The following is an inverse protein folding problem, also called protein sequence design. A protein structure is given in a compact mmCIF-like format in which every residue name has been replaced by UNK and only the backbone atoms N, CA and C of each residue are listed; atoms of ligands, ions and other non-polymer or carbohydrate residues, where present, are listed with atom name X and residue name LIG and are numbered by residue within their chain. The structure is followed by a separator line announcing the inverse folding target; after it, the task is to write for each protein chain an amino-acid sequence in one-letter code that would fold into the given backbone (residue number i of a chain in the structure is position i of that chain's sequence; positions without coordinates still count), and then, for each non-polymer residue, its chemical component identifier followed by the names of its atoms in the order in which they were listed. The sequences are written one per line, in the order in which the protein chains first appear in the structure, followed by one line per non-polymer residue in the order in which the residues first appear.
data_IF_029880080905
#
_entry.id   IF_029880080905
#
_cell.length_a   1.000
_cell.length_b   1.000
_cell.length_c   1.000
_cell.angle_alpha   90.00
_cell.angle_beta   90.00
_cell.angle_gamma   90.00
#
_symmetry.space_group_name_H-M   'P 1'
#
loop_
_entity.id
_entity.type
_entity.pdbx_description
1 polymer ?
#
# COMPACT_ATOMS: atom_id res chain seq x y z
N UNK A 1 -1.82 24.67 9.92
CA UNK A 1 -0.81 24.73 8.52
C UNK A 1 -1.42 23.32 8.06
N UNK A 2 -1.26 23.99 6.60
CA UNK A 2 -1.77 22.94 5.56
C UNK A 2 -0.62 21.98 5.37
N UNK A 3 -1.50 20.61 5.80
CA UNK A 3 -0.50 19.42 5.63
C UNK A 3 0.45 19.31 4.79
N UNK A 4 -0.55 19.36 3.20
CA UNK A 4 -0.33 18.81 2.07
C UNK A 4 0.33 20.47 0.91
N UNK A 5 1.46 19.93 0.37
CA UNK A 5 2.07 20.47 -0.49
C UNK A 5 1.26 20.64 -1.93
N UNK A 6 1.13 21.84 -2.42
CA UNK A 6 0.54 21.93 -4.23
C UNK A 6 1.45 21.49 -5.71
N UNK A 7 1.84 20.03 -5.60
CA UNK A 7 1.99 19.40 -6.17
C UNK A 7 1.29 18.97 -7.70
N UNK A 8 0.06 19.89 -8.06
CA UNK A 8 -0.11 20.09 -9.53
C UNK A 8 0.77 20.56 -10.37
N UNK A 9 -0.42 20.88 -11.85
CA UNK A 9 0.15 21.60 -12.49
C UNK A 9 0.80 23.14 -11.99
N UNK A 10 1.72 23.75 -12.93
CA UNK A 10 2.38 25.63 -12.27
C UNK A 10 1.85 26.26 -13.53
N UNK A 11 0.66 26.06 -13.52
CA UNK A 11 -0.70 27.42 -14.49
C UNK A 11 -1.28 28.09 -13.40
N UNK A 12 -2.00 28.77 -14.04
CA UNK A 12 -2.58 29.80 -13.45
C UNK A 12 -4.10 29.08 -12.94
N UNK A 13 -4.98 28.61 -13.95
CA UNK A 13 -5.80 27.47 -13.90
C UNK A 13 -5.79 26.40 -13.13
N UNK A 14 -5.24 25.79 -12.83
CA UNK A 14 -4.73 24.63 -11.81
C UNK A 14 -4.26 24.87 -10.09
N UNK A 15 -3.88 26.18 -10.21
CA UNK A 15 -3.67 26.76 -8.93
C UNK A 15 -4.66 27.71 -8.45
N UNK A 16 -5.23 28.51 -9.09
CA UNK A 16 -7.14 28.93 -9.17
C UNK A 16 -7.67 27.90 -8.57
N UNK A 17 -7.52 26.74 -9.11
CA UNK A 17 -8.90 25.50 -8.46
C UNK A 17 -8.18 25.09 -7.24
N UNK A 18 -6.66 25.23 -6.90
CA UNK A 18 -6.36 24.80 -6.17
C UNK A 18 -6.87 25.81 -4.50
N UNK A 19 -6.21 27.30 -5.02
CA UNK A 19 -6.97 27.59 -3.98
C UNK A 19 -8.01 28.23 -3.92
N UNK A 20 -9.17 27.98 -4.51
CA UNK A 20 -10.79 27.79 -4.56
C UNK A 20 -11.13 27.06 -3.45
N UNK A 21 -10.59 25.38 -3.75
CA UNK A 21 -10.79 24.60 -3.04
C UNK A 21 -10.34 24.67 -1.51
N UNK A 22 -9.34 25.17 -1.21
CA UNK A 22 -8.41 25.32 -0.21
C UNK A 22 -9.53 26.74 1.05
N UNK A 23 -10.23 27.45 0.14
CA UNK A 23 -10.82 28.30 0.57
C UNK A 23 -12.49 27.87 0.73
N UNK A 24 -12.62 27.01 0.43
CA UNK A 24 -14.42 26.38 0.06
C UNK A 24 -14.26 25.55 1.68
N UNK A 25 -16.01 25.62 1.83
CA UNK A 25 -15.91 25.05 3.37
C UNK A 25 -15.65 23.11 3.28
N UNK A 26 -15.07 23.15 4.09
CA UNK A 26 -14.81 21.75 4.44
C UNK A 26 -15.53 20.87 5.20
N UNK A 27 -16.91 21.35 4.99
CA UNK A 27 -18.06 20.27 4.92
C UNK A 27 -19.26 20.56 4.11
N UNK A 28 -19.63 19.33 3.53
CA UNK A 28 -20.58 19.56 2.86
C UNK A 28 -22.32 19.42 3.72
N UNK A 29 -23.22 20.67 3.31
CA UNK A 29 -24.23 20.95 4.33
C UNK A 29 -25.64 19.93 3.38
N UNK A 30 -25.81 19.02 4.41
CA UNK A 30 -27.02 17.94 4.27
C UNK A 30 -28.38 18.92 4.79
N UNK A 31 -29.15 19.03 4.00
CA UNK A 31 -30.14 19.93 3.88
C UNK A 31 -31.58 18.60 4.21
N UNK A 32 -31.48 17.75 3.70
CA UNK A 32 -32.90 16.77 3.80
C UNK A 32 -32.10 15.03 3.83
N UNK A 33 -32.70 13.83 4.21
CA UNK A 33 -32.10 12.85 3.75
C UNK A 33 -31.88 12.12 2.79
N UNK A 34 -32.32 12.50 1.79
CA UNK A 34 -32.29 12.84 0.38
C UNK A 34 -30.52 13.06 -0.22
N UNK A 35 -30.08 13.74 0.52
CA UNK A 35 -28.60 14.49 0.12
C UNK A 35 -27.78 13.30 0.41
N UNK A 36 -27.53 12.36 1.43
CA UNK A 36 -26.89 11.84 1.77
C UNK A 36 -26.89 10.98 0.30
N UNK A 37 -27.84 10.29 -0.31
CA UNK A 37 -27.70 9.95 -1.71
C UNK A 37 -26.70 10.24 -2.96
N UNK A 38 -26.73 11.64 -2.76
CA UNK A 38 -25.83 12.51 -3.86
C UNK A 38 -24.78 12.11 -3.64
N UNK A 39 -24.02 11.73 -1.83
CA UNK A 39 -22.62 12.10 -1.52
C UNK A 39 -22.04 10.59 -2.60
N UNK A 40 -20.35 10.96 -2.94
CA UNK A 40 -19.78 10.09 -4.16
C UNK A 40 -19.61 8.66 -2.89
N UNK A 41 -20.33 7.73 -3.28
CA UNK A 41 -19.99 6.17 -3.07
C UNK A 41 -18.49 5.80 -2.85
N UNK A 42 -18.01 6.05 -3.78
CA UNK A 42 -16.61 5.73 -3.56
C UNK A 42 -15.59 6.23 -2.41
N UNK A 43 -15.97 7.50 -1.60
CA UNK A 43 -15.61 8.27 -0.97
C UNK A 43 -15.67 8.02 0.25
N UNK A 44 -14.92 8.10 1.71
CA UNK A 44 -15.40 8.08 3.29
C UNK A 44 -15.58 8.91 3.46
N UNK A 45 -16.49 8.73 4.39
CA UNK A 45 -17.45 10.78 5.35
C UNK A 45 -17.06 10.21 6.60
N UNK A 46 -17.14 11.36 6.69
CA UNK A 46 -17.30 11.40 8.40
C UNK A 46 -18.70 12.33 8.55
N UNK A 47 -19.81 12.06 8.76
CA UNK A 47 -21.15 12.48 8.67
C UNK A 47 -21.49 12.86 10.29
N UNK A 48 -22.26 13.76 10.98
CA UNK A 48 -22.45 14.53 11.73
C UNK A 48 -23.96 15.07 11.53
N UNK A 49 -24.93 14.74 12.84
CA UNK A 49 -26.28 15.47 12.47
C UNK A 49 -26.35 16.52 13.60
N UNK A 50 -26.86 17.56 13.58
CA UNK A 50 -26.84 18.19 14.67
C UNK A 50 -27.77 19.36 15.23
N UNK A 51 -28.07 19.71 16.58
CA UNK A 51 -29.13 20.67 16.53
C UNK A 51 -28.95 21.80 15.92
N UNK A 52 -27.91 22.41 15.76
CA UNK A 52 -27.53 24.24 15.27
C UNK A 52 -26.10 24.16 15.26
N UNK A 53 -25.86 25.30 13.88
CA UNK A 53 -24.68 25.65 13.58
C UNK A 53 -23.79 26.22 14.60
N UNK A 54 -24.74 27.06 15.74
CA UNK A 54 -24.16 27.37 16.93
C UNK A 54 -23.90 26.42 18.12
N UNK A 55 -24.30 25.12 17.79
CA UNK A 55 -23.78 24.42 18.75
C UNK A 55 -22.11 24.01 19.31
N UNK A 56 -21.75 23.72 20.54
CA UNK A 56 -20.33 23.30 20.51
C UNK A 56 -20.16 22.34 20.28
N UNK A 57 -20.76 21.36 19.69
CA UNK A 57 -20.49 20.00 18.82
C UNK A 57 -20.03 20.32 17.51
N UNK A 58 -21.35 21.44 17.09
CA UNK A 58 -21.43 21.31 15.62
C UNK A 58 -19.81 22.57 15.31
N UNK A 59 -19.14 23.18 16.09
CA UNK A 59 -18.11 24.06 16.04
C UNK A 59 -16.85 22.95 16.14
N UNK A 60 -17.23 22.11 17.35
CA UNK A 60 -15.69 21.27 17.08
C UNK A 60 -15.41 20.25 16.16
N UNK A 61 -17.26 19.86 15.55
CA UNK A 61 -17.11 19.00 14.22
C UNK A 61 -16.54 19.74 13.16
N UNK A 62 -16.86 21.01 12.43
CA UNK A 62 -16.48 22.06 11.71
C UNK A 62 -14.67 21.84 11.85
N UNK A 63 -14.44 22.27 13.14
CA UNK A 63 -12.71 22.44 12.81
C UNK A 63 -12.07 21.50 12.30
N UNK A 64 -12.48 20.07 13.55
CA UNK A 64 -11.73 18.92 12.56
C UNK A 64 -12.02 17.96 11.37
N UNK A 65 -13.10 18.81 10.94
CA UNK A 65 -13.43 18.79 9.15
C UNK A 65 -12.35 19.63 8.94
N UNK A 66 -11.95 20.32 9.06
CA UNK A 66 -11.02 21.92 8.47
C UNK A 66 -9.58 21.32 8.71
N UNK A 67 -9.60 20.19 9.97
CA UNK A 67 -7.71 19.84 9.79
C UNK A 67 -7.38 18.81 9.23
N UNK A 68 -8.64 17.63 8.93
CA UNK A 68 -8.83 16.20 8.33
C UNK A 68 -9.58 16.56 6.50
N UNK A 69 -9.26 17.87 6.36
CA UNK A 69 -10.15 18.05 4.71
C UNK A 69 -9.43 17.25 3.72
N UNK A 70 -7.85 17.03 3.88
CA UNK A 70 -7.80 16.17 2.98
C UNK A 70 -7.17 14.96 3.03
N UNK A 71 -7.90 14.27 4.23
CA UNK A 71 -7.74 12.82 4.93
C UNK A 71 -9.08 12.17 4.33
N UNK A 72 -10.13 13.34 4.56
CA UNK A 72 -11.41 12.45 4.43
C UNK A 72 -12.79 13.59 3.81
N UNK A 73 -13.62 13.14 3.56
CA UNK A 73 -14.80 14.44 3.68
C UNK A 73 -15.61 14.35 4.67
N UNK A 74 -16.48 15.56 4.84
CA UNK A 74 -16.95 15.72 5.95
C UNK A 74 -18.59 16.34 5.37
N UNK A 75 -19.59 15.85 5.96
CA UNK A 75 -20.77 16.09 5.94
C UNK A 75 -21.63 16.63 7.01
N UNK A 76 -22.10 17.46 7.02
CA UNK A 76 -22.91 17.76 8.47
C UNK A 76 -24.27 18.06 7.91
N UNK A 77 -25.46 18.10 8.91
CA UNK A 77 -26.47 18.20 8.92
C UNK A 77 -27.10 19.35 10.16
N UNK A 78 -27.64 20.24 9.95
CA UNK A 78 -28.35 20.96 11.61
C UNK A 78 -30.06 21.13 11.36
N UNK A 79 -30.34 20.92 10.26
CA UNK A 79 -31.84 20.35 9.78
C UNK A 79 -32.01 19.11 10.82
N UNK A 80 -33.01 19.49 12.22
CA UNK A 80 -33.83 18.85 13.17
C UNK A 80 -35.00 17.93 12.47
N UNK A 81 -35.27 18.46 12.06
CA UNK A 81 -37.11 17.91 11.49
C UNK A 81 -36.60 17.04 10.66
N UNK A 82 -36.06 17.41 9.47
CA UNK A 82 -35.67 16.20 8.47
C UNK A 82 -34.90 14.79 8.83
N UNK A 83 -34.11 15.26 10.38
CA UNK A 83 -33.67 13.91 10.04
C UNK A 83 -34.09 13.02 11.53
N UNK A 84 -35.21 13.42 11.89
CA UNK A 84 -35.62 12.61 12.93
C UNK A 84 -35.50 10.94 12.93
N UNK A 85 -35.47 10.51 12.10
CA UNK A 85 -35.44 9.39 11.72
C UNK A 85 -34.52 8.26 11.79
N UNK A 86 -33.38 9.25 11.60
CA UNK A 86 -31.70 8.73 11.54
C UNK A 86 -30.93 9.50 13.05
N UNK A 87 -31.37 10.36 13.29
CA UNK A 87 -31.64 10.79 14.72
C UNK A 87 -32.17 10.65 16.02
N UNK A 88 -32.07 9.49 16.73
CA UNK A 88 -33.71 9.07 17.87
C UNK A 88 -32.93 9.92 19.29
N UNK A 89 -31.84 10.15 19.23
CA UNK A 89 -31.46 10.86 20.22
C UNK A 89 -30.26 12.28 19.51
N UNK A 90 -29.52 12.48 20.73
CA UNK A 90 -28.58 13.79 20.97
C UNK A 90 -27.39 14.06 19.70
N UNK A 91 -26.98 15.09 19.24
CA UNK A 91 -25.90 14.87 18.30
C UNK A 91 -25.35 14.00 18.45
N UNK A 92 -25.71 13.25 16.57
CA UNK A 92 -24.52 11.81 16.40
C UNK A 92 -24.03 12.15 15.53
N UNK A 93 -22.74 11.65 15.29
CA UNK A 93 -21.80 11.12 14.02
C UNK A 93 -21.16 10.32 14.48
N UNK A 94 -20.85 9.78 12.64
CA UNK A 94 -20.56 8.19 11.89
C UNK A 94 -19.86 8.44 10.94
N UNK A 95 -19.19 7.28 10.93
CA UNK A 95 -18.13 6.94 9.73
C UNK A 95 -19.01 6.60 8.68
N UNK A 96 -18.73 6.93 7.51
CA UNK A 96 -19.31 5.99 6.39
C UNK A 96 -18.05 5.62 5.68
N UNK A 97 -17.81 4.35 5.16
CA UNK A 97 -16.90 4.08 4.55
C UNK A 97 -17.46 4.10 2.83
N UNK A 98 -16.14 3.93 2.08
CA UNK A 98 -16.75 3.49 -0.02
C UNK A 98 -17.38 2.46 0.55
N UNK A 99 -18.39 2.25 -0.33
CA UNK A 99 -18.98 1.02 -0.78
C UNK A 99 -18.41 -0.07 -1.31
N UNK A 100 -17.07 0.32 -1.60
CA UNK A 100 -16.36 -0.71 -1.87
C UNK A 100 -16.28 -2.16 -0.33
N UNK A 101 -16.26 -1.16 0.31
CA UNK A 101 -15.49 -2.45 2.08
C UNK A 101 -17.09 -3.20 2.69
N UNK A 102 -18.24 -3.11 1.99
CA UNK A 102 -19.48 -3.39 2.54
C UNK A 102 -19.71 -3.52 3.74
N UNK A 103 -19.17 -2.11 4.71
CA UNK A 103 -18.77 -2.09 5.64
C UNK A 103 -20.32 -1.33 6.49
N UNK A 104 -20.55 -1.76 7.56
CA UNK A 104 -21.90 -0.87 8.32
C UNK A 104 -21.35 0.39 8.57
N UNK A 105 -22.05 1.48 8.75
CA UNK A 105 -21.67 2.80 9.59
C UNK A 105 -21.01 2.73 11.00
N UNK A 106 -19.90 3.16 11.33
CA UNK A 106 -19.63 3.17 12.36
C UNK A 106 -19.49 4.24 13.45
N UNK A 107 -20.88 4.32 14.05
CA UNK A 107 -20.94 5.16 15.22
C UNK A 107 -19.83 5.68 15.88
N UNK A 108 -19.81 6.91 16.24
CA UNK A 108 -18.68 7.91 17.33
C UNK A 108 -19.76 7.48 18.78
N UNK A 109 -18.86 7.07 19.40
CA UNK A 109 -19.63 6.78 21.00
C UNK A 109 -18.95 7.89 21.90
N UNK A 110 -17.87 8.17 21.59
CA UNK A 110 -17.35 9.39 22.69
C UNK A 110 -18.12 10.76 22.32
N UNK A 111 -17.79 11.65 23.43
CA UNK A 111 -18.03 12.65 23.54
C UNK A 111 -17.57 13.70 22.68
N UNK A 112 -18.50 14.48 21.89
CA UNK A 112 -18.07 15.07 20.39
C UNK A 112 -17.40 16.55 20.75
N UNK A 113 -17.57 17.37 22.12
CA UNK A 113 -16.90 18.56 22.60
C UNK A 113 -16.02 17.95 23.09
N UNK A 114 -15.02 16.65 23.35
CA UNK A 114 -13.79 16.52 23.67
C UNK A 114 -12.80 16.20 22.11
N UNK A 115 -12.77 17.39 22.02
CA UNK A 115 -11.97 17.72 20.28
C UNK A 115 -10.82 16.75 20.39
N UNK A 116 -9.96 16.46 21.31
CA UNK A 116 -8.77 15.49 21.13
C UNK A 116 -9.09 14.32 20.78
N UNK A 117 -10.10 13.61 21.66
CA UNK A 117 -11.02 12.41 21.42
C UNK A 117 -11.80 12.62 20.04
N UNK A 118 -12.36 13.05 19.72
CA UNK A 118 -12.97 13.10 18.38
C UNK A 118 -11.75 13.43 17.03
N UNK A 119 -11.02 14.06 17.13
CA UNK A 119 -10.31 14.02 16.06
C UNK A 119 -9.37 12.84 16.08
N UNK A 120 -8.96 12.21 17.07
CA UNK A 120 -7.86 10.76 17.15
C UNK A 120 -8.94 9.91 16.14
N UNK A 121 -10.14 9.69 16.78
CA UNK A 121 -11.30 8.74 16.20
C UNK A 121 -11.31 8.68 14.63
N UNK A 122 -11.71 10.29 14.50
CA UNK A 122 -11.40 10.53 13.04
C UNK A 122 -10.88 10.85 12.03
N UNK A 123 -9.44 10.83 13.08
CA UNK A 123 -7.80 10.50 12.01
C UNK A 123 -7.93 8.92 11.61
N UNK A 124 -8.26 8.10 12.80
CA UNK A 124 -8.36 6.96 12.79
C UNK A 124 -9.21 6.48 11.35
N UNK A 125 -10.06 6.76 11.39
CA UNK A 125 -11.12 6.33 10.49
C UNK A 125 -10.73 6.57 9.32
N UNK A 126 -10.36 7.77 8.87
CA UNK A 126 -9.87 8.52 7.76
C UNK A 126 -8.66 8.54 6.82
N UNK A 127 -7.80 8.06 7.40
CA UNK A 127 -6.37 7.49 7.45
C UNK A 127 -6.04 5.78 7.24
N UNK A 128 -6.90 4.72 6.26
CA UNK A 128 -6.74 3.89 6.15
C UNK A 128 -5.20 3.23 6.32
N UNK A 129 -5.27 2.28 7.30
CA UNK A 129 -3.64 1.28 7.08
C UNK A 129 -3.39 0.63 5.68
N UNK A 130 -4.12 0.41 4.73
CA UNK A 130 -3.69 0.80 3.68
C UNK A 130 -4.49 1.40 2.69
N UNK A 131 -3.85 2.30 2.27
CA UNK A 131 -3.92 3.65 1.60
C UNK A 131 -4.16 3.00 -0.30
N UNK A 132 -5.41 3.49 -1.29
CA UNK A 132 -4.86 3.47 -2.77
C UNK A 132 -3.86 4.56 -3.15
N UNK A 133 -3.02 3.61 -4.11
CA UNK A 133 -2.28 4.80 -4.31
C UNK A 133 -2.62 4.73 -6.00
N UNK A 134 -3.02 6.25 -6.26
CA UNK A 134 -3.29 6.99 -7.45
C UNK A 134 -1.94 7.55 -8.04
N UNK A 135 -2.23 8.42 -9.36
CA UNK A 135 -0.92 9.32 -9.98
C UNK A 135 -0.76 10.28 -9.10
N UNK A 136 -1.64 11.24 -8.68
CA UNK A 136 -2.14 12.05 -8.09
C UNK A 136 -1.71 11.99 -6.63
N UNK A 137 -1.54 10.81 -5.91
CA UNK A 137 -0.71 11.02 -4.17
C UNK A 137 0.38 10.54 -4.58
N UNK A 138 1.03 9.39 -5.77
CA UNK A 138 2.27 8.85 -5.54
C UNK A 138 3.40 9.50 -5.19
N UNK A 139 3.31 10.72 -5.46
CA UNK A 139 4.40 11.83 -5.18
C UNK A 139 4.77 12.08 -3.67
N UNK A 140 3.28 12.14 -3.18
CA UNK A 140 3.17 12.41 -1.71
C UNK A 140 4.21 11.26 -1.05
N UNK A 141 3.35 10.32 -1.55
CA UNK A 141 3.41 8.47 -0.77
C UNK A 141 5.05 8.30 -0.57
N UNK A 142 5.43 8.56 -2.11
CA UNK A 142 7.26 8.39 -2.18
C UNK A 142 8.40 9.12 -1.27
N UNK A 143 7.69 10.51 -1.19
CA UNK A 143 8.08 11.21 -0.33
C UNK A 143 8.08 10.83 1.48
N UNK A 144 7.41 10.04 1.33
CA UNK A 144 6.77 9.65 2.68
C UNK A 144 8.47 8.84 2.93
N UNK A 145 8.95 8.17 1.94
CA UNK A 145 10.79 7.66 2.15
C UNK A 145 10.27 5.87 2.58
N UNK A 146 9.29 5.47 2.91
CA UNK A 146 9.59 4.07 3.39
C UNK A 146 8.95 3.13 2.00
N UNK A 147 8.98 2.00 1.95
CA UNK A 147 9.28 0.92 1.18
C UNK A 147 7.54 0.75 0.36
N UNK A 148 6.77 0.15 -0.59
CA UNK A 148 5.71 0.09 -0.66
C UNK A 148 5.31 -1.43 -0.43
N UNK A 149 4.31 -1.85 0.18
CA UNK A 149 3.80 -3.11 -0.02
C UNK A 149 2.61 -3.00 -0.69
N UNK A 150 2.18 -3.56 -1.74
CA UNK A 150 1.60 -2.92 -2.76
C UNK A 150 0.56 -4.49 -2.81
N UNK A 151 -0.88 -4.20 -3.18
CA UNK A 151 -1.87 -5.19 -3.80
C UNK A 151 -2.39 -4.48 -5.34
N UNK A 152 -1.64 -5.29 -6.25
CA UNK A 152 -2.61 -4.44 -7.40
C UNK A 152 -3.57 -5.96 -7.76
N UNK A 153 -4.68 -5.26 -7.63
CA UNK A 153 -6.03 -6.28 -7.94
C UNK A 153 -6.81 -4.81 -9.49
N UNK A 154 -7.82 -6.26 -9.54
CA UNK A 154 -9.23 -5.09 -10.57
C UNK A 154 -9.62 -4.82 -10.23
N UNK A 155 -10.08 -3.45 -10.33
CA UNK A 155 -10.89 -2.39 -9.63
C UNK A 155 -12.72 -2.82 -8.90
N UNK A 156 -12.84 -4.51 -9.99
CA UNK A 156 -13.89 -5.13 -9.10
C UNK A 156 -13.70 -5.62 -7.97
N UNK A 157 -12.67 -6.40 -7.85
CA UNK A 157 -11.88 -7.24 -6.74
C UNK A 157 -12.16 -6.51 -5.63
N UNK A 158 -13.15 -6.28 -5.02
CA UNK A 158 -13.39 -5.66 -3.97
C UNK A 158 -12.72 -6.86 -2.51
N UNK A 159 -12.75 -8.70 -2.67
CA UNK A 159 -12.71 -9.49 -1.82
C UNK A 159 -11.14 -9.31 -1.70
N UNK A 160 -10.30 -9.23 -2.92
CA UNK A 160 -8.36 -9.11 -2.31
C UNK A 160 -8.45 -8.24 -1.94
N UNK A 161 -9.13 -7.05 -2.43
CA UNK A 161 -8.42 -5.71 -0.94
C UNK A 161 -8.98 -5.43 -0.13
N UNK A 162 -10.09 -6.18 0.86
CA UNK A 162 -10.39 -6.67 2.06
C UNK A 162 -9.69 -7.95 2.88
N UNK A 163 -9.42 -8.67 2.12
CA UNK A 163 -8.47 -9.77 2.19
C UNK A 163 -7.02 -8.90 2.70
N UNK A 164 -6.14 -8.47 1.71
CA UNK A 164 -5.61 -7.20 2.21
C UNK A 164 -5.56 -6.61 3.43
N UNK A 165 -6.23 -5.74 3.55
CA UNK A 165 -6.13 -4.97 4.36
C UNK A 165 -6.84 -5.41 5.74
N UNK A 166 -7.47 -6.58 5.76
CA UNK A 166 -7.26 -7.82 6.93
C UNK A 166 -6.41 -8.28 7.77
N UNK A 167 -5.21 -8.59 6.44
CA UNK A 167 -4.11 -9.92 6.96
C UNK A 167 -3.03 -8.21 7.34
N UNK A 168 -3.11 -7.31 6.57
CA UNK A 168 -2.30 -6.12 6.92
C UNK A 168 -2.48 -5.55 8.49
N UNK A 169 -3.75 -5.26 9.11
CA UNK A 169 -4.08 -5.08 10.12
C UNK A 169 -3.66 -6.35 11.69
N UNK A 170 -4.24 -7.51 10.74
CA UNK A 170 -3.58 -8.74 11.72
C UNK A 170 -2.14 -8.95 12.17
N UNK A 171 -1.21 -8.74 11.07
CA UNK A 171 0.03 -9.21 10.81
C UNK A 171 1.27 -8.39 10.69
N UNK A 172 0.76 -6.99 10.65
CA UNK A 172 1.55 -5.55 9.82
C UNK A 172 1.23 -4.15 10.69
N UNK A 173 0.78 -4.55 11.74
CA UNK A 173 0.67 -3.38 12.87
C UNK A 173 1.36 -2.73 13.12
N UNK A 174 2.68 -3.48 13.84
CA UNK A 174 4.03 -3.04 14.73
C UNK A 174 5.14 -3.13 12.94
N UNK A 175 4.63 -3.32 12.28
CA UNK A 175 5.92 -2.28 11.07
C UNK A 175 5.19 -1.62 10.46
N UNK A 176 4.46 -0.69 11.47
CA UNK A 176 3.61 0.54 10.02
C UNK A 176 4.31 1.66 10.11
N UNK A 177 5.62 1.91 10.75
CA UNK A 177 6.64 2.87 10.39
C UNK A 177 7.91 2.54 9.86
N UNK A 178 8.18 0.72 9.33
CA UNK A 178 9.15 0.73 8.04
C UNK A 178 8.74 0.60 6.77
N UNK A 179 7.14 -0.09 6.84
CA UNK A 179 6.59 0.07 5.24
C UNK A 179 5.32 0.61 4.61
N UNK A 180 5.27 1.51 3.69
CA UNK A 180 3.18 1.73 3.48
C UNK A 180 3.18 0.73 3.18
N UNK A 181 2.00 0.32 3.43
CA UNK A 181 0.72 -1.15 2.93
C UNK A 181 -0.18 -0.33 1.82
N UNK A 182 -0.61 -0.72 0.53
CA UNK A 182 -0.67 0.48 -0.58
C UNK A 182 -1.72 -0.89 -1.67
N UNK A 183 -3.04 -0.14 -2.30
CA UNK A 183 -3.31 -1.28 -3.19
C UNK A 183 -3.27 -0.49 -4.40
N UNK A 184 -3.65 -0.76 -5.37
CA UNK A 184 -3.52 -0.09 -6.69
C UNK A 184 -4.28 -1.36 -7.94
N UNK A 185 -5.01 0.26 -8.65
CA UNK A 185 -5.99 -0.32 -9.70
C UNK A 185 -5.11 -1.37 -10.74
N UNK A 186 -4.41 -2.09 -11.24
CA UNK A 186 -3.38 -2.66 -12.12
C UNK A 186 -3.58 -2.89 -13.47
N UNK A 187 -5.35 -1.91 -13.75
CA UNK A 187 -5.10 -1.26 -15.47
C UNK A 187 -4.34 -0.25 -15.26
N UNK A 188 -4.65 0.88 -14.59
CA UNK A 188 -3.78 2.11 -14.50
C UNK A 188 -2.33 1.78 -14.34
N UNK A 189 -1.47 0.84 -13.31
CA UNK A 189 -0.39 0.66 -13.26
C UNK A 189 -0.25 -0.16 -13.82
N UNK A 190 -0.51 -0.42 -14.94
CA UNK A 190 -0.02 -1.40 -15.95
C UNK A 190 1.04 -1.26 -16.58
N UNK A 191 1.80 -0.36 -16.55
CA UNK A 191 3.82 -0.37 -16.83
C UNK A 191 4.28 -1.41 -15.35
N UNK A 192 3.84 -0.73 -14.34
CA UNK A 192 4.52 -1.34 -13.33
C UNK A 192 4.58 -2.77 -13.66
N UNK A 193 3.54 -3.37 -13.42
CA UNK A 193 3.26 -4.73 -13.84
C UNK A 193 4.02 -5.53 -14.56
N UNK A 194 4.03 -4.43 -16.48
CA UNK A 194 4.83 -5.39 -17.14
C UNK A 194 6.83 -5.30 -16.77
N UNK A 195 7.39 -4.77 -15.82
CA UNK A 195 8.54 -4.52 -15.63
C UNK A 195 8.69 -5.54 -14.51
N UNK A 196 7.40 -6.29 -14.01
CA UNK A 196 7.50 -7.25 -13.23
C UNK A 196 7.28 -8.74 -14.31
N UNK A 197 7.29 -8.35 -15.61
CA UNK A 197 7.04 -9.37 -16.74
C UNK A 197 5.09 -9.85 -16.00
N UNK A 198 4.52 -9.15 -15.41
CA UNK A 198 3.25 -9.53 -15.12
C UNK A 198 2.06 -8.88 -16.03
N UNK A 199 0.62 -9.29 -16.06
CA UNK A 199 -0.50 -9.03 -16.89
C UNK A 199 -1.52 -8.61 -15.90
N UNK A 200 -2.43 -8.23 -16.66
CA UNK A 200 -3.85 -7.88 -15.78
C UNK A 200 -4.30 -9.12 -15.18
N UNK A 201 -4.08 -10.17 -16.42
CA UNK A 201 -4.46 -12.02 -15.83
C UNK A 201 -3.89 -12.25 -15.03
N UNK A 202 -3.12 -12.07 -14.16
CA UNK A 202 -2.28 -12.39 -13.58
C UNK A 202 -2.54 -11.95 -11.78
N UNK A 203 -3.76 -10.63 -11.56
CA UNK A 203 -4.13 -10.28 -10.46
C UNK A 203 -4.84 -11.37 -10.09
N UNK A 204 -5.12 -10.96 -8.72
CA UNK A 204 -3.94 -9.91 -7.92
C UNK A 204 -3.33 -10.48 -7.41
N UNK A 205 -2.05 -9.46 -6.76
CA UNK A 205 -0.66 -9.55 -6.64
C UNK A 205 -0.27 -9.03 -5.57
N UNK A 206 0.96 -9.60 -4.57
CA UNK A 206 1.15 -8.40 -3.70
C UNK A 206 2.16 -8.57 -4.50
N UNK A 207 3.39 -7.14 -3.49
CA UNK A 207 4.79 -6.40 -4.50
C UNK A 207 5.28 -5.60 -3.51
N UNK A 208 6.58 -5.97 -3.44
CA UNK A 208 7.17 -4.79 -2.41
C UNK A 208 7.81 -3.78 -3.56
N UNK A 209 7.91 -2.97 -3.40
CA UNK A 209 8.74 -1.71 -4.28
C UNK A 209 9.91 -1.10 -2.86
N UNK A 210 10.74 -1.58 -3.24
CA UNK A 210 11.66 -0.57 -2.39
C UNK A 210 12.64 0.50 -2.67
N UNK A 211 12.11 1.07 -3.94
CA UNK A 211 12.25 2.35 -4.38
C UNK A 211 14.23 1.80 -4.98
N UNK A 212 14.58 0.60 -5.00
CA UNK A 212 15.86 0.30 -5.85
C UNK A 212 15.41 -0.97 -6.40
N UNK A 213 14.92 -2.12 -6.14
CA UNK A 213 13.93 -3.35 -6.60
C UNK A 213 12.82 -3.59 -6.23
N UNK A 214 11.89 -4.28 -7.02
CA UNK A 214 10.90 -4.94 -7.12
C UNK A 214 10.81 -6.18 -6.10
N UNK A 215 10.06 -6.71 -5.64
CA UNK A 215 10.02 -8.21 -5.41
C UNK A 215 8.46 -9.19 -5.19
N UNK A 216 8.34 -9.89 -5.83
CA UNK A 216 7.10 -10.49 -6.02
C UNK A 216 6.61 -11.37 -4.16
N UNK A 217 5.43 -11.18 -4.14
CA UNK A 217 5.14 -12.08 -2.97
C UNK A 217 5.01 -13.28 -3.67
N UNK A 218 5.50 -14.75 -3.02
CA UNK A 218 5.66 -15.98 -3.72
C UNK A 218 3.82 -16.46 -4.29
N UNK A 219 3.43 -16.13 -3.75
CA UNK A 219 1.60 -16.57 -4.08
C UNK A 219 0.93 -16.10 -3.24
N UNK A 220 0.20 -15.20 -3.31
CA UNK A 220 -1.28 -14.80 -3.26
C UNK A 220 -2.11 -15.27 -2.14
N UNK A 221 -2.06 -16.98 -1.97
CA UNK A 221 -2.84 -17.77 -1.12
C UNK A 221 -2.37 -17.75 0.51
N UNK A 222 -0.98 -17.38 0.09
CA UNK A 222 -0.07 -17.33 1.62
C UNK A 222 -0.55 -16.37 2.50
N UNK A 223 -1.01 -15.28 1.41
CA UNK A 223 -1.81 -14.11 2.42
C UNK A 223 -2.14 -14.54 3.91
N UNK A 224 -2.89 -15.40 3.93
CA UNK A 224 -4.40 -15.95 5.26
C UNK A 224 -3.33 -16.77 6.19
N UNK A 225 -1.73 -17.19 5.51
CA UNK A 225 -1.21 -18.13 6.62
C UNK A 225 0.00 -17.14 7.62
N UNK A 226 -0.66 -17.18 9.06
CA UNK A 226 0.14 -16.29 10.04
C UNK A 226 1.22 -16.04 9.69
N UNK A 227 1.84 -15.02 9.59
CA UNK A 227 3.22 -14.60 9.80
C UNK A 227 4.10 -14.67 8.41
N UNK A 228 3.60 -15.12 7.21
CA UNK A 228 3.93 -15.03 5.65
C UNK A 228 3.85 -13.56 5.24
N UNK A 229 2.78 -12.88 5.47
CA UNK A 229 2.84 -11.38 4.88
C UNK A 229 3.82 -10.78 6.00
N UNK A 230 4.26 -10.74 7.15
CA UNK A 230 5.30 -9.92 8.09
C UNK A 230 6.60 -10.70 7.68
N UNK A 231 6.82 -12.22 7.39
CA UNK A 231 7.91 -12.50 7.11
C UNK A 231 8.28 -11.90 5.81
N UNK A 232 7.73 -11.70 4.49
CA UNK A 232 7.94 -11.08 3.39
C UNK A 232 8.58 -9.72 3.83
N UNK A 233 8.13 -8.77 4.69
CA UNK A 233 8.30 -7.39 5.47
C UNK A 233 9.92 -7.30 5.87
N UNK A 234 9.54 -8.38 6.42
CA UNK A 234 11.25 -8.95 7.34
C UNK A 234 12.65 -9.44 6.62
N UNK A 235 12.02 -10.04 5.25
CA UNK A 235 13.01 -10.32 4.52
C UNK A 235 13.64 -9.13 3.83
N UNK A 236 12.53 -8.44 3.04
CA UNK A 236 13.06 -6.92 2.96
C UNK A 236 14.03 -5.94 3.79
N UNK A 237 13.59 -5.73 5.29
CA UNK A 237 14.33 -5.28 5.85
C UNK A 237 15.92 -6.26 6.15
N UNK A 238 15.85 -7.48 6.18
CA UNK A 238 17.31 -8.21 6.26
C UNK A 238 18.09 -7.99 5.13
N UNK A 239 17.27 -7.48 4.13
CA UNK A 239 18.14 -7.55 2.40
C UNK A 239 18.26 -8.80 2.06
N UNK A 240 17.13 -10.35 2.62
CA UNK A 240 17.69 -11.25 2.39
C UNK A 240 16.51 -11.39 1.08
N UNK A 241 15.62 -10.67 0.31
CA UNK A 241 14.67 -10.58 -1.09
C UNK A 241 16.12 -10.04 -1.94
N UNK A 242 16.55 -9.50 -1.87
CA UNK A 242 17.84 -9.61 -2.52
C UNK A 242 18.77 -10.40 -2.54
N UNK A 243 19.31 -10.79 -1.82
CA UNK A 243 20.28 -12.07 -1.34
C UNK A 243 19.79 -13.40 -2.05
N UNK A 244 18.45 -13.80 -1.90
CA UNK A 244 17.18 -15.03 -2.47
C UNK A 244 17.38 -14.86 -4.29
N UNK A 245 17.38 -13.56 -4.36
CA UNK A 245 17.04 -13.40 -5.80
C UNK A 245 18.50 -13.46 -6.63
N UNK A 246 19.56 -13.14 -5.99
CA UNK A 246 21.12 -13.60 -6.81
C UNK A 246 21.67 -15.11 -6.27
N UNK A 247 21.05 -15.37 -4.83
CA UNK A 247 21.22 -17.17 -4.29
C UNK A 247 20.14 -17.61 -3.84
N UNK A 248 18.94 -18.35 -4.98
CA UNK A 248 18.08 -18.73 -4.68
C UNK A 248 18.39 -20.21 -3.84
N UNK A 249 17.68 -19.81 -2.83
CA UNK A 249 18.14 -20.84 -1.57
C UNK A 249 17.81 -22.50 -2.15
N UNK A 250 19.31 -23.48 -2.29
CA UNK A 250 19.13 -24.56 -2.68
C UNK A 250 18.10 -25.14 -2.37
N UNK A 251 17.25 -26.18 -2.82
CA UNK A 251 16.26 -26.89 -2.54
C UNK A 251 17.00 -27.92 -1.63
N UNK A 252 16.27 -28.20 -0.41
CA UNK A 252 16.39 -29.25 0.69
C UNK A 252 16.01 -30.32 0.25
N UNK A 253 17.46 -30.88 -0.35
CA UNK A 253 17.07 -32.68 -0.51
C UNK A 253 17.07 -32.83 0.82
N UNK A 254 15.41 -33.69 1.16
CA UNK A 254 15.69 -34.67 1.97
C UNK A 254 16.11 -36.05 1.62
N UNK A 255 17.40 -35.48 2.66
CA UNK A 255 18.09 -36.81 2.81
C UNK A 255 17.29 -37.82 3.70
N UNK A 256 16.70 -39.04 2.94
CA UNK A 256 16.30 -39.92 3.13
C UNK A 256 17.77 -40.83 3.78
N UNK A 257 17.85 -40.74 5.38
CA UNK A 257 18.53 -41.71 6.24
C UNK A 257 19.09 -43.20 5.45
N UNK A 258 19.70 -43.29 5.04
CA UNK A 258 20.05 -44.74 4.60
C UNK A 258 21.60 -44.84 5.26
N UNK A 259 21.99 -45.53 6.71
CA UNK A 259 23.42 -45.72 7.15
C UNK A 259 23.04 -47.35 6.74
N UNK A 260 24.32 -47.21 5.84
CA UNK A 260 25.01 -48.89 5.91
C UNK A 260 26.43 -48.60 6.08
N UNK A 261 27.45 -49.51 6.55
CA UNK A 261 28.90 -49.29 6.82
C UNK A 261 29.70 -50.20 6.07
N UNK A 262 30.78 -49.64 6.25
CA UNK A 262 32.29 -50.47 5.96
C UNK A 262 32.65 -51.56 4.32
N UNK A 263 34.18 -51.46 4.54
CA UNK A 263 35.30 -50.94 5.35
C UNK A 263 36.73 -51.54 3.96
N UNK A 264 37.43 -50.56 4.71
CA UNK A 264 39.14 -51.27 3.40
C UNK A 264 39.17 -51.16 1.99
N UNK A 265 40.58 -51.36 1.40
CA UNK A 265 41.66 -50.92 1.35
C UNK A 265 42.45 -51.01 0.11
N UNK A 266 43.55 -50.33 0.05
CA UNK A 266 44.96 -50.98 -0.99
C UNK A 266 44.72 -50.51 -2.11
N UNK A 267 45.81 -49.85 -2.55
CA UNK A 267 47.02 -50.31 -3.60
C UNK A 267 46.98 -50.48 -4.63
N UNK A 268 47.60 -49.89 -5.56
CA UNK A 268 48.99 -49.97 -6.75
C UNK A 268 48.94 -50.52 -7.96
N UNK A 269 49.33 -50.00 -9.05
CA UNK A 269 50.45 -50.02 -10.34
C UNK A 269 49.96 -50.46 -11.61
N UNK A 270 50.79 -49.32 -12.50
CA UNK A 270 51.31 -49.76 -13.51
C UNK A 270 50.53 -50.53 -14.60
N UNK A 271 50.88 -50.01 -15.99
CA UNK A 271 51.44 -48.87 -16.92
C UNK A 271 51.45 -49.76 -18.19
N UNK A 272 51.57 -48.96 -19.04
CA UNK A 272 51.52 -49.25 -20.77
C UNK A 272 50.19 -49.85 -21.38
N UNK A 273 49.98 -49.49 -22.95
CA UNK A 273 50.52 -48.90 -23.71
C UNK A 273 49.75 -48.74 -25.29
N UNK A 274 49.30 -47.86 -25.66
CA UNK A 274 49.23 -47.90 -27.45
C UNK A 274 48.30 -46.34 -27.94
N UNK A 275 49.17 -45.97 -28.55
CA UNK A 275 48.98 -45.02 -29.14
C UNK A 275 47.74 -45.08 -30.38
N UNK A 276 47.09 -43.57 -30.67
CA UNK A 276 47.02 -42.86 -31.62
C UNK A 276 46.39 -41.78 -31.92
N UNK A 277 47.02 -40.48 -32.41
CA UNK A 277 46.48 -39.10 -32.76
C UNK A 277 45.00 -39.11 -33.63
N UNK A 278 44.24 -38.14 -33.07
CA UNK A 278 43.76 -36.92 -34.06
C UNK A 278 43.28 -36.18 -33.10
N UNK A 279 44.24 -34.86 -33.42
CA UNK A 279 43.98 -33.16 -34.01
C UNK A 279 42.97 -33.14 -33.01
N UNK A 280 42.32 -32.10 -32.49
CA UNK A 280 41.22 -31.16 -31.75
C UNK A 280 41.53 -30.28 -30.68
N UNK A 281 41.72 -29.03 -30.38
CA UNK A 281 42.14 -28.42 -29.12
C UNK A 281 40.95 -27.84 -28.57
N UNK A 282 41.75 -27.60 -27.54
CA UNK A 282 41.10 -26.92 -26.39
C UNK A 282 39.96 -27.52 -25.78
N UNK A 283 39.90 -28.14 -24.48
CA UNK A 283 40.18 -27.86 -23.19
C UNK A 283 38.74 -26.83 -22.38
N UNK A 284 37.72 -27.70 -21.46
CA UNK A 284 37.16 -26.84 -20.64
C UNK A 284 37.46 -25.46 -20.63
N UNK A 285 36.08 -24.73 -21.23
CA UNK A 285 35.05 -23.56 -20.80
C UNK A 285 33.75 -23.97 -20.45
N UNK A 286 34.05 -24.20 -18.63
CA UNK A 286 32.99 -24.06 -17.71
C UNK A 286 32.69 -22.43 -18.72
N UNK A 287 31.74 -22.22 -19.26
CA UNK A 287 30.99 -21.55 -18.79
C UNK A 287 29.91 -21.47 -18.04
N UNK A 288 30.40 -20.75 -16.76
CA UNK A 288 29.59 -20.05 -15.86
C UNK A 288 29.00 -19.18 -16.64
N UNK A 289 28.18 -18.87 -17.15
CA UNK A 289 27.00 -17.98 -17.04
C UNK A 289 26.18 -17.74 -15.82
N UNK A 290 27.04 -17.50 -14.48
CA UNK A 290 26.30 -16.03 -13.36
C UNK A 290 25.73 -15.11 -14.56
N UNK A 291 23.91 -15.75 -14.85
CA UNK A 291 23.27 -14.06 -15.28
C UNK A 291 23.16 -13.46 -13.87
N UNK A 292 24.00 -12.68 -13.38
CA UNK A 292 24.07 -11.42 -12.45
C UNK A 292 23.17 -10.49 -13.47
N UNK A 293 21.57 -11.18 -13.09
CA UNK A 293 20.48 -9.86 -13.54
C UNK A 293 20.30 -9.41 -12.05
N UNK A 294 20.41 -8.17 -12.24
CA UNK A 294 19.28 -7.70 -10.73
C UNK A 294 18.02 -7.98 -10.85
N UNK A 295 17.46 -7.48 -9.29
CA UNK A 295 15.97 -8.15 -9.52
C UNK A 295 15.35 -6.51 -10.36
N UNK A 296 14.41 -6.96 -10.61
CA UNK A 296 13.59 -6.01 -11.42
C UNK A 296 13.62 -4.41 -10.32
N UNK A 297 14.46 -3.42 -11.37
CA UNK A 297 14.27 -1.51 -11.13
C UNK A 297 13.18 -1.59 -10.26
N UNK A 298 12.91 -0.49 -9.07
CA UNK A 298 11.68 0.20 -8.73
C UNK A 298 10.99 1.05 -10.33
N UNK A 299 9.42 0.79 -10.40
CA UNK A 299 9.35 1.93 -10.93
C UNK A 299 8.65 3.10 -10.26
N UNK A 300 7.95 2.51 -9.39
CA UNK A 300 7.34 3.77 -7.97
C UNK A 300 8.83 5.14 -7.99
N UNK A 301 10.38 4.96 -7.76
CA UNK A 301 10.71 5.57 -7.80
C UNK A 301 11.09 6.98 -8.45
N UNK A 302 10.60 6.97 -9.69
CA UNK A 302 9.81 7.27 -11.15
C UNK A 302 8.65 8.25 -10.66
N UNK A 303 8.01 8.20 -9.57
CA UNK A 303 6.75 8.99 -9.06
C UNK A 303 7.79 10.15 -7.93
N UNK A 304 8.47 9.89 -7.60
CA UNK A 304 8.91 10.87 -6.67
C UNK A 304 8.91 12.07 -7.34
N UNK A 305 9.78 12.87 -5.89
CA UNK A 305 10.06 14.47 -6.63
C UNK A 305 11.20 14.36 -7.71
N UNK A 306 10.79 14.86 -8.68
CA UNK A 306 11.88 14.73 -10.18
C UNK A 306 12.94 16.31 -9.66
N UNK A 307 13.99 16.06 -9.85
CA UNK A 307 14.71 16.73 -10.32
C UNK A 307 14.78 17.99 -11.47
N UNK A 308 14.25 17.23 -13.12
CA UNK A 308 13.44 18.24 -13.33
C UNK A 308 12.85 19.05 -12.79
N UNK A 309 11.62 18.90 -11.77
CA UNK A 309 11.02 20.03 -11.06
C UNK A 309 10.94 20.68 -10.39
N UNK A 310 12.09 20.20 -9.80
CA UNK A 310 12.71 20.70 -7.97
C UNK A 310 14.27 20.80 -7.84
N UNK A 311 14.40 21.40 -7.02
CA UNK A 311 15.72 21.80 -6.53
C UNK A 311 15.83 21.06 -5.49
N UNK A 312 17.18 20.54 -4.91
CA UNK A 312 17.06 19.59 -3.49
C UNK A 312 18.51 20.04 -3.10
N UNK A 313 17.87 19.95 -1.52
CA UNK A 313 19.03 20.59 -0.60
C UNK A 313 20.76 19.72 -0.44
N UNK A 314 20.30 18.90 -1.19
CA UNK A 314 22.00 18.42 -1.01
C UNK A 314 22.64 18.86 -1.91
N UNK A 315 22.38 19.92 -2.51
CA UNK A 315 23.16 20.82 -3.79
C UNK A 315 23.37 22.00 -3.11
N UNK A 316 23.26 22.50 -2.17
CA UNK A 316 23.53 23.97 -1.88
C UNK A 316 24.30 23.67 -0.28
#
# INVERSE_FOLDING_TARGET
MTKREYRGARQVDPLFEFIRQQVESSMIKLSKPNDLLTLDKKKHYVIGHFDSETSENYQIFSKVASLLREDCHFAGSTNKDEFKNERPTNDIVYYRSSQSSNESDQYYTGLINNQASFYAWSHEKCIPLVREITFENAEELTDEGLPFLILFHHVDDHQSVALFQREVAKQLMHERSGINCLHADGAKFSHPLQHLGKKSSDLPLIVIDSFKHMFLFPDINLISVDGKLLQFVKDLHSEKLHKDFHQPPKAVQKSVDSKSKNVESDKSKDLSSLNNDISGKNANKFLEVNHVSSPPESVFIHLSPSRSRYSFRDEL
#
